data_IF_125678602258
#
_entry.id   IF_125678602258
#
_cell.length_a   1.000
_cell.length_b   1.000
_cell.length_c   1.000
_cell.angle_alpha   90.00
_cell.angle_beta   90.00
_cell.angle_gamma   90.00
#
_symmetry.space_group_name_H-M   'P 1'
#
loop_
_entity.id
_entity.type
_entity.pdbx_description
1 polymer ?
#
# COMPACT_ATOMS: atom_id res chain seq x y z
N UNK A 1 -5.99 -44.14 22.21
CA UNK A 1 -5.18 -44.02 21.17
C UNK A 1 -5.86 -43.68 19.97
N UNK A 2 -5.73 -42.74 19.15
CA UNK A 2 -6.82 -42.46 17.88
C UNK A 2 -6.37 -43.71 16.54
N UNK A 3 -7.23 -44.07 16.03
CA UNK A 3 -6.73 -44.99 15.14
C UNK A 3 -6.43 -44.31 13.65
N UNK A 4 -5.28 -44.54 12.91
CA UNK A 4 -6.35 -43.95 11.56
C UNK A 4 -7.66 -44.41 10.71
N UNK A 5 -7.96 -43.11 10.15
CA UNK A 5 -8.64 -43.37 9.28
C UNK A 5 -9.09 -44.55 8.05
N UNK A 6 -10.12 -44.91 7.61
CA UNK A 6 -10.25 -45.26 6.34
C UNK A 6 -9.23 -44.96 5.10
N UNK A 7 -9.66 -43.22 5.24
CA UNK A 7 -8.92 -42.59 3.90
C UNK A 7 -7.51 -42.67 3.80
N UNK A 8 -7.03 -42.29 5.15
CA UNK A 8 -5.34 -42.77 5.66
C UNK A 8 -4.96 -44.03 5.19
N UNK A 9 -5.71 -44.99 5.38
CA UNK A 9 -5.31 -46.55 5.46
C UNK A 9 -5.51 -46.94 4.13
N UNK A 10 -5.71 -46.34 3.33
CA UNK A 10 -5.88 -46.30 1.77
C UNK A 10 -5.27 -45.98 0.98
N UNK A 11 -4.93 -44.42 1.38
CA UNK A 11 -4.24 -43.67 0.49
C UNK A 11 -2.33 -43.77 0.96
N UNK A 12 -2.38 -44.66 2.25
CA UNK A 12 -1.33 -45.06 2.37
C UNK A 12 -0.95 -46.52 1.78
N UNK A 13 -2.01 -47.47 1.28
CA UNK A 13 -1.76 -48.57 0.37
C UNK A 13 -1.65 -48.37 -0.87
N UNK A 14 -2.43 -47.35 -1.31
CA UNK A 14 -2.34 -46.92 -2.87
C UNK A 14 -1.20 -46.05 -3.27
N UNK A 15 -0.27 -45.61 -1.75
CA UNK A 15 1.19 -45.22 -2.07
C UNK A 15 1.06 -43.47 -2.14
N UNK A 16 -0.23 -43.21 -2.21
CA UNK A 16 -0.02 -41.57 -2.66
C UNK A 16 -0.09 -40.76 -1.12
N UNK A 17 -0.23 -41.84 0.30
CA UNK A 17 0.54 -40.89 1.59
C UNK A 17 1.51 -41.11 1.27
N UNK A 18 2.15 -39.85 0.38
CA UNK A 18 4.12 -39.81 1.14
C UNK A 18 4.60 -38.58 2.24
N UNK A 19 6.14 -38.63 1.91
CA UNK A 19 6.39 -37.68 3.00
C UNK A 19 6.53 -38.08 3.98
N UNK A 20 6.73 -36.96 5.25
CA UNK A 20 6.48 -37.01 6.97
C UNK A 20 5.31 -37.81 7.33
N UNK A 21 3.92 -36.91 6.61
CA UNK A 21 2.61 -38.20 6.51
C UNK A 21 2.18 -39.47 6.86
N UNK A 22 3.00 -39.73 5.83
CA UNK A 22 2.94 -41.61 5.44
C UNK A 22 3.87 -42.27 6.31
N UNK A 23 5.50 -41.48 6.88
CA UNK A 23 6.34 -42.44 7.37
C UNK A 23 5.23 -42.51 9.01
N UNK A 24 4.56 -41.30 9.10
CA UNK A 24 4.07 -41.47 10.66
C UNK A 24 2.91 -42.13 10.64
N UNK A 25 2.35 -42.27 9.89
CA UNK A 25 0.94 -43.36 9.45
C UNK A 25 1.92 -45.29 9.42
N UNK A 26 2.69 -45.03 8.75
CA UNK A 26 3.62 -46.27 8.72
C UNK A 26 4.20 -46.90 10.64
N UNK A 27 4.30 -45.92 11.25
CA UNK A 27 4.68 -45.93 12.12
C UNK A 27 3.59 -46.35 13.50
N UNK A 28 2.74 -45.33 12.76
CA UNK A 28 1.30 -46.01 13.96
C UNK A 28 0.77 -47.02 13.86
N UNK A 29 0.89 -48.26 11.89
CA UNK A 29 0.45 -49.18 11.60
C UNK A 29 1.47 -50.75 12.67
N UNK A 30 3.09 -50.34 12.59
CA UNK A 30 3.65 -50.77 13.42
C UNK A 30 3.05 -51.32 14.80
N UNK A 31 3.07 -49.73 15.36
CA UNK A 31 2.40 -50.04 16.59
C UNK A 31 1.02 -50.56 17.08
N UNK A 32 0.73 -50.33 16.51
CA UNK A 32 -1.25 -50.96 16.03
C UNK A 32 -1.72 -51.43 15.02
N UNK A 33 -2.33 -52.69 15.71
CA UNK A 33 -2.30 -54.50 15.46
C UNK A 33 -3.87 -53.96 14.47
N UNK A 34 -4.63 -53.12 14.80
CA UNK A 34 -5.80 -52.86 14.47
C UNK A 34 -5.48 -51.86 12.73
N UNK A 35 -4.87 -51.09 12.83
CA UNK A 35 -4.64 -50.56 12.04
C UNK A 35 -3.37 -51.07 10.95
N UNK A 36 -2.52 -52.02 11.29
CA UNK A 36 -2.06 -53.04 10.51
C UNK A 36 -3.10 -54.11 9.96
N UNK A 37 -4.10 -54.33 10.43
CA UNK A 37 -4.75 -55.52 9.60
C UNK A 37 -5.79 -55.15 8.86
N UNK A 38 -5.83 -53.41 8.63
CA UNK A 38 -6.84 -52.31 8.06
C UNK A 38 -5.69 -52.40 6.77
N UNK A 39 -4.36 -52.48 6.96
CA UNK A 39 -3.57 -51.62 5.82
C UNK A 39 -3.66 -52.74 4.82
N UNK A 40 -3.27 -54.13 5.88
CA UNK A 40 -3.19 -56.05 4.99
C UNK A 40 -4.09 -56.12 4.22
N UNK A 41 -5.57 -55.91 4.60
CA UNK A 41 -6.84 -55.49 3.60
C UNK A 41 -6.72 -54.66 2.30
N UNK A 42 -6.48 -53.27 2.32
CA UNK A 42 -6.28 -52.50 1.18
C UNK A 42 -5.17 -52.61 0.53
N UNK A 43 -4.03 -53.23 0.93
CA UNK A 43 -3.10 -53.54 0.12
C UNK A 43 -3.07 -54.84 -0.63
N UNK A 44 -4.30 -55.96 0.00
CA UNK A 44 -4.31 -56.81 -0.98
C UNK A 44 -5.04 -56.72 -1.86
N UNK A 45 -6.15 -55.66 -1.99
CA UNK A 45 -7.31 -54.70 -2.59
C UNK A 45 -6.69 -54.33 -3.89
N UNK A 46 -5.45 -53.29 -3.51
CA UNK A 46 -4.52 -53.11 -4.67
C UNK A 46 -3.88 -53.86 -5.39
N UNK A 47 -3.56 -55.01 -4.76
CA UNK A 47 -3.03 -56.12 -5.47
C UNK A 47 -3.89 -56.66 -6.42
N UNK A 48 -4.60 -56.75 -6.24
CA UNK A 48 -6.15 -57.52 -7.04
C UNK A 48 -6.44 -56.65 -7.99
N UNK A 49 -6.65 -55.34 -7.72
CA UNK A 49 -6.52 -54.16 -8.98
C UNK A 49 -5.71 -53.78 -10.11
N UNK A 50 -4.41 -53.86 -9.22
CA UNK A 50 -3.35 -54.33 -10.42
C UNK A 50 -3.02 -55.25 -11.29
N UNK A 51 -3.86 -56.15 -10.36
CA UNK A 51 -3.41 -57.32 -11.22
C UNK A 51 -4.61 -57.66 -12.81
N UNK A 52 -5.62 -56.87 -12.77
CA UNK A 52 -6.72 -56.60 -13.26
C UNK A 52 -5.75 -56.15 -14.93
N UNK A 53 -6.42 -57.06 -16.06
CA UNK A 53 -5.87 -56.76 -17.75
C UNK A 53 -6.69 -55.58 -17.59
N UNK A 54 -5.31 -54.16 -18.15
CA UNK A 54 -6.03 -52.95 -18.46
C UNK A 54 -6.27 -53.21 -19.90
N UNK A 55 -7.24 -52.19 -20.31
CA UNK A 55 -7.82 -51.99 -22.04
C UNK A 55 -6.42 -51.57 -22.07
N UNK A 56 -6.82 -52.19 -23.56
CA UNK A 56 -5.95 -51.85 -24.21
C UNK A 56 -6.11 -50.13 -25.09
N UNK A 57 -5.28 -49.48 -24.70
CA UNK A 57 -5.26 -47.50 -25.30
C UNK A 57 -5.55 -47.71 -26.29
N UNK A 58 -6.56 -46.89 -27.38
CA UNK A 58 -6.69 -46.92 -28.45
C UNK A 58 -5.47 -46.49 -29.12
N UNK A 59 -4.77 -46.36 -30.54
CA UNK A 59 -3.89 -46.34 -31.19
C UNK A 59 -4.10 -44.84 -31.24
N UNK A 60 -4.14 -43.82 -30.93
CA UNK A 60 -4.08 -42.51 -31.37
C UNK A 60 -4.16 -42.32 -29.84
N UNK A 61 -4.14 -42.51 -28.72
CA UNK A 61 -3.77 -42.38 -27.35
C UNK A 61 -3.12 -41.18 -26.65
N UNK A 62 -2.05 -41.62 -27.34
CA UNK A 62 -0.69 -41.34 -27.24
C UNK A 62 -0.87 -39.72 -27.66
N UNK A 63 -0.87 -39.94 -28.86
CA UNK A 63 -1.48 -38.23 -30.00
C UNK A 63 -2.32 -37.41 -29.49
N UNK A 64 -3.60 -38.22 -29.09
CA UNK A 64 -4.31 -37.19 -28.39
C UNK A 64 -4.55 -36.46 -27.06
N UNK A 65 -3.23 -37.43 -26.26
CA UNK A 65 -3.32 -37.14 -25.39
C UNK A 65 -1.52 -35.56 -25.09
N UNK A 66 -0.60 -36.15 -25.82
CA UNK A 66 0.04 -34.93 -26.32
C UNK A 66 -0.57 -33.93 -26.90
N UNK A 67 -1.74 -33.84 -27.74
CA UNK A 67 -2.09 -32.31 -28.17
C UNK A 67 -2.81 -31.69 -27.41
N UNK A 68 -3.81 -32.50 -26.18
CA UNK A 68 -4.41 -31.65 -25.35
C UNK A 68 -3.58 -31.20 -24.10
N UNK A 69 -2.41 -32.12 -23.90
CA UNK A 69 -1.31 -31.03 -23.31
C UNK A 69 -0.65 -30.14 -23.70
N UNK A 70 -0.02 -29.77 -25.36
CA UNK A 70 0.30 -28.94 -26.19
C UNK A 70 -0.83 -28.08 -26.12
N UNK A 71 -2.11 -27.83 -25.99
CA UNK A 71 -3.64 -26.84 -25.68
C UNK A 71 -2.74 -26.37 -24.64
N UNK A 72 -2.57 -26.79 -23.28
CA UNK A 72 -2.53 -26.67 -22.21
C UNK A 72 -1.59 -25.60 -21.83
N UNK A 73 -0.41 -25.98 -22.32
CA UNK A 73 0.90 -25.57 -22.84
C UNK A 73 0.85 -23.88 -23.05
N UNK A 74 0.39 -24.27 -24.31
CA UNK A 74 0.14 -22.82 -24.86
C UNK A 74 -0.66 -21.66 -24.47
N UNK A 75 -2.02 -22.18 -24.19
CA UNK A 75 -2.58 -21.42 -22.80
C UNK A 75 -1.88 -20.94 -21.91
N UNK A 76 -1.11 -21.41 -20.59
CA UNK A 76 -0.23 -20.97 -20.46
C UNK A 76 0.78 -20.31 -20.42
N UNK A 77 1.49 -20.56 -21.38
CA UNK A 77 2.47 -19.22 -22.14
C UNK A 77 2.04 -17.91 -22.65
N UNK A 78 1.20 -18.22 -23.05
CA UNK A 78 0.31 -17.28 -23.47
C UNK A 78 -0.30 -16.14 -22.67
N UNK A 79 -0.55 -16.97 -21.11
CA UNK A 79 -1.01 -15.78 -20.49
C UNK A 79 0.13 -15.49 -19.57
N UNK A 80 1.58 -15.92 -19.65
CA UNK A 80 2.42 -15.53 -19.19
C UNK A 80 2.50 -14.36 -19.85
N UNK A 81 2.93 -14.19 -21.47
CA UNK A 81 3.48 -13.43 -22.25
C UNK A 81 2.84 -12.19 -22.24
N UNK A 82 1.48 -12.26 -22.05
CA UNK A 82 0.37 -11.00 -21.51
C UNK A 82 0.52 -10.48 -20.74
N UNK A 83 0.93 -11.17 -19.09
CA UNK A 83 0.84 -10.36 -17.86
C UNK A 83 2.80 -9.96 -17.95
N UNK A 84 3.63 -10.50 -18.25
CA UNK A 84 4.85 -9.80 -18.66
C UNK A 84 4.61 -8.83 -19.46
N UNK A 85 4.05 -8.44 -20.50
CA UNK A 85 3.57 -7.30 -21.27
C UNK A 85 2.50 -5.83 -20.49
N UNK A 86 2.39 -6.73 -19.80
CA UNK A 86 1.24 -5.47 -18.81
C UNK A 86 1.72 -4.69 -17.94
N UNK A 87 3.12 -5.24 -17.35
CA UNK A 87 3.76 -4.51 -16.01
C UNK A 87 4.25 -3.62 -16.68
N UNK A 88 4.79 -3.41 -17.70
CA UNK A 88 5.39 -2.23 -18.40
C UNK A 88 4.79 -0.96 -18.20
N UNK A 89 3.38 -1.47 -19.70
CA UNK A 89 2.50 -0.44 -19.39
C UNK A 89 1.88 -0.08 -18.86
N UNK A 90 1.59 -1.01 -17.23
CA UNK A 90 1.27 -0.29 -15.88
C UNK A 90 2.21 0.44 -15.59
N UNK A 91 3.92 -0.02 -15.82
CA UNK A 91 4.30 1.23 -14.90
C UNK A 91 4.58 2.41 -15.93
N UNK A 92 3.90 2.82 -17.19
CA UNK A 92 4.34 3.95 -17.60
C UNK A 92 3.16 4.46 -17.61
N UNK A 93 1.92 3.81 -17.31
CA UNK A 93 0.67 4.75 -17.02
C UNK A 93 0.60 5.27 -15.54
N UNK A 94 1.59 4.24 -14.37
CA UNK A 94 1.75 5.11 -13.25
C UNK A 94 2.69 6.45 -13.34
N UNK A 95 3.60 6.43 -13.96
CA UNK A 95 4.36 7.29 -14.33
C UNK A 95 4.00 8.57 -14.90
N UNK A 96 3.13 8.21 -16.26
CA UNK A 96 2.40 9.12 -16.53
C UNK A 96 1.69 9.98 -16.06
N UNK A 97 0.55 9.35 -14.64
CA UNK A 97 -0.58 9.96 -13.79
C UNK A 97 0.39 10.57 -12.50
N UNK A 98 1.09 10.43 -12.55
CA UNK A 98 1.88 10.84 -10.86
C UNK A 98 2.88 12.14 -11.45
N UNK A 99 3.53 12.29 -12.58
CA UNK A 99 3.98 12.96 -13.87
C UNK A 99 2.63 14.52 -13.40
N UNK A 100 1.75 14.09 -14.48
CA UNK A 100 0.60 15.13 -14.39
C UNK A 100 -0.36 15.74 -13.02
N UNK A 101 0.14 14.55 -12.35
CA UNK A 101 -0.55 15.21 -10.72
C UNK A 101 0.37 16.41 -10.14
N UNK A 102 1.67 15.70 -10.46
CA UNK A 102 2.70 16.87 -9.91
C UNK A 102 3.13 17.97 -10.84
N UNK A 103 2.78 18.12 -12.12
CA UNK A 103 2.86 19.10 -13.02
C UNK A 103 1.25 19.52 -12.15
N UNK A 104 0.36 19.38 -11.99
CA UNK A 104 -0.84 20.20 -11.71
C UNK A 104 -0.30 21.05 -10.32
N UNK A 105 0.01 20.36 -9.45
CA UNK A 105 0.27 20.64 -7.95
C UNK A 105 1.10 22.30 -8.34
N UNK A 106 2.59 21.80 -8.93
CA UNK A 106 3.61 22.91 -9.35
C UNK A 106 2.70 24.71 -9.82
N UNK A 107 1.57 23.84 -11.07
CA UNK A 107 0.95 25.39 -11.56
C UNK A 107 0.14 26.09 -10.49
N UNK A 108 -0.32 25.11 -9.46
CA UNK A 108 -1.18 25.73 -8.54
C UNK A 108 -0.62 26.44 -8.01
N UNK A 109 0.88 26.03 -7.40
CA UNK A 109 2.07 26.94 -6.74
C UNK A 109 2.37 28.26 -7.36
N UNK A 110 2.40 27.99 -8.67
CA UNK A 110 2.99 29.12 -9.47
C UNK A 110 1.68 30.14 -9.74
N UNK A 111 0.69 29.43 -9.95
CA UNK A 111 -0.60 30.89 -9.76
C UNK A 111 -0.95 31.22 -8.77
N UNK A 112 -0.66 30.58 -7.31
CA UNK A 112 -0.74 31.20 -5.99
C UNK A 112 0.41 32.62 -6.30
N UNK A 113 1.67 32.20 -6.19
CA UNK A 113 2.31 33.39 -6.09
C UNK A 113 2.42 34.38 -7.32
N UNK A 114 1.67 34.13 -8.42
CA UNK A 114 1.72 35.30 -9.64
C UNK A 114 0.11 36.07 -8.82
N UNK A 115 -0.62 35.66 -8.23
CA UNK A 115 -1.77 35.73 -7.77
C UNK A 115 -1.46 36.74 -6.11
N UNK A 116 -0.15 36.36 -5.52
CA UNK A 116 0.14 37.23 -4.30
C UNK A 116 1.13 38.11 -4.41
N UNK A 117 1.80 37.97 -5.23
CA UNK A 117 2.78 39.29 -6.23
C UNK A 117 1.86 40.50 -6.92
N UNK A 118 0.27 39.79 -7.39
CA UNK A 118 -0.26 41.20 -8.10
C UNK A 118 -1.13 42.00 -6.92
N UNK A 119 -1.23 40.82 -5.97
CA UNK A 119 -2.08 41.97 -4.82
C UNK A 119 -1.28 42.44 -4.06
N UNK A 120 0.30 42.23 -3.35
CA UNK A 120 1.09 42.58 -2.95
C UNK A 120 1.45 44.33 -4.32
N UNK A 121 1.70 44.07 -4.96
CA UNK A 121 1.66 45.52 -5.40
C UNK A 121 0.54 46.31 -6.01
N UNK A 122 -0.53 45.75 -5.93
CA UNK A 122 -1.71 46.61 -5.83
C UNK A 122 -2.23 47.46 -4.30
N UNK A 123 -1.26 46.52 -3.22
CA UNK A 123 -1.90 46.69 -1.88
C UNK A 123 -1.01 47.98 -1.12
N UNK A 124 0.72 47.62 -2.18
CA UNK A 124 1.75 48.88 -1.55
C UNK A 124 1.54 50.02 -1.71
N UNK A 125 0.58 51.06 -2.88
CA UNK A 125 0.81 51.97 -2.62
C UNK A 125 -0.47 53.02 -2.02
N UNK A 126 -1.27 51.95 -1.48
CA UNK A 126 -2.09 52.44 -0.04
C UNK A 126 -1.50 52.05 1.06
N UNK A 127 -0.81 51.39 1.87
CA UNK A 127 0.53 51.09 2.91
C UNK A 127 0.80 52.43 2.94
N UNK A 128 1.84 52.75 1.35
CA UNK A 128 2.50 54.11 1.64
C UNK A 128 1.82 55.10 2.02
N UNK A 129 0.42 55.62 1.23
CA UNK A 129 -0.63 56.07 1.53
C UNK A 129 -1.07 56.71 2.97
N UNK A 130 -1.16 55.21 3.63
CA UNK A 130 -1.73 55.07 5.10
C UNK A 130 -0.11 55.57 6.35
N UNK A 131 0.93 55.40 5.69
CA UNK A 131 1.95 55.63 6.46
C UNK A 131 2.45 57.50 6.94
N UNK A 132 1.85 58.72 5.89
CA UNK A 132 1.89 59.91 6.08
C UNK A 132 0.65 60.49 6.72
N UNK A 133 -0.59 59.88 7.39
CA UNK A 133 -1.78 60.32 8.26
C UNK A 133 -1.38 59.48 9.33
N UNK A 134 -0.81 59.17 9.17
CA UNK A 134 -0.42 58.16 10.75
C UNK A 134 0.76 58.63 11.54
N UNK A 135 1.52 59.15 10.85
CA UNK A 135 2.84 60.20 11.22
C UNK A 135 2.72 61.56 11.73
N UNK A 136 1.56 61.96 10.71
CA UNK A 136 1.14 63.68 11.29
C UNK A 136 0.20 63.25 12.36
N UNK A 137 -0.50 62.44 12.58
CA UNK A 137 -1.22 62.00 13.71
C UNK A 137 -0.78 62.08 15.42
N UNK A 138 0.24 61.10 14.61
CA UNK A 138 1.23 60.66 16.28
C UNK A 138 2.40 61.94 16.63
N UNK A 139 2.15 62.82 15.62
CA UNK A 139 3.41 64.26 15.56
C UNK A 139 2.38 65.15 16.34
N UNK A 140 1.22 65.60 15.92
CA UNK A 140 -0.05 66.05 16.69
C UNK A 140 0.16 65.72 17.64
N UNK A 141 -0.68 64.53 18.38
CA UNK A 141 -0.58 63.73 19.57
C UNK A 141 0.51 63.85 20.39
N UNK A 142 1.72 64.04 20.03
CA UNK A 142 2.73 64.19 21.06
C UNK A 142 2.92 65.57 21.27
N UNK A 143 2.32 66.25 20.05
CA UNK A 143 2.66 68.14 20.49
C UNK A 143 1.70 68.57 21.32
N UNK A 144 0.28 68.01 21.67
CA UNK A 144 -0.70 68.35 22.38
C UNK A 144 -0.26 67.56 24.22
N UNK A 145 0.24 66.07 23.83
CA UNK A 145 0.89 65.76 24.98
C UNK A 145 1.99 66.80 25.58
N UNK A 146 3.10 67.06 24.91
CA UNK A 146 3.91 68.00 25.57
C UNK A 146 3.59 69.06 26.03
N UNK A 147 1.96 69.91 25.11
CA UNK A 147 2.05 71.48 25.46
C UNK A 147 1.46 71.34 27.13
N UNK A 148 0.58 70.07 27.13
CA UNK A 148 -0.58 69.68 28.41
C UNK A 148 0.75 69.90 29.16
N UNK A 149 2.00 68.65 29.06
CA UNK A 149 2.66 68.51 30.65
C UNK A 149 3.90 70.20 30.37
N UNK A 150 3.95 70.98 29.68
CA UNK A 150 4.24 72.18 29.74
C UNK A 150 3.64 73.29 30.72
N UNK A 151 1.78 73.19 30.65
CA UNK A 151 1.13 73.93 31.46
C UNK A 151 0.61 73.34 32.62
N UNK A 152 0.95 71.64 32.96
CA UNK A 152 1.08 71.22 34.77
C UNK A 152 2.26 71.42 35.47
N UNK A 153 3.64 71.30 34.60
CA UNK A 153 5.01 71.72 34.98
C UNK A 153 5.11 73.11 35.49
N UNK A 154 4.62 74.10 34.73
CA UNK A 154 4.71 75.58 35.03
C UNK A 154 4.07 75.69 37.15
N UNK A 155 2.85 75.00 37.68
CA UNK A 155 2.45 75.60 38.64
C UNK A 155 4.20 74.76 40.06
N UNK A 156 4.40 73.54 39.08
CA UNK A 156 4.87 72.87 40.14
C UNK A 156 6.66 74.02 40.39
N UNK A 157 6.85 74.29 39.43
CA UNK A 157 8.50 75.19 39.33
C UNK A 157 8.15 76.43 40.15
N UNK A 158 6.98 77.20 40.26
CA UNK A 158 6.54 78.44 40.93
C UNK A 158 6.84 77.61 43.04
N UNK A 159 6.61 76.41 42.85
CA UNK A 159 6.70 75.82 44.21
C UNK A 159 7.83 75.69 44.96
N UNK A 160 8.87 75.18 43.66
CA UNK A 160 10.27 74.96 44.48
C UNK A 160 10.97 76.27 44.24
N UNK A 161 10.82 77.41 43.82
CA UNK A 161 11.68 79.22 43.67
C UNK A 161 11.31 79.76 44.98
N UNK A 162 10.23 79.27 45.50
CA UNK A 162 9.36 80.03 46.78
C UNK A 162 9.82 79.79 48.49
N UNK A 163 10.69 78.27 48.09
CA UNK A 163 11.04 77.77 49.67
C UNK A 163 12.03 77.78 49.68
N UNK A 164 13.24 78.37 49.06
CA UNK A 164 14.91 78.98 49.28
C UNK A 164 14.89 80.25 49.49
#
# INVERSE_FOLDING_TARGET
MSHLTDTQLQSLADGTLRGPEGLAARDHCEACPGCTAGLALYSALVGRLSALKDPEPPADFTATVLAAVEVREAQLVTRRHTLLAAIPAFALALFAIIGWALNAQVNRLIDGVSVARTVWVAVGPVFAAIRLPLGIGAFLFLAVVLTALSRTLKPAYARVTAGS
#
